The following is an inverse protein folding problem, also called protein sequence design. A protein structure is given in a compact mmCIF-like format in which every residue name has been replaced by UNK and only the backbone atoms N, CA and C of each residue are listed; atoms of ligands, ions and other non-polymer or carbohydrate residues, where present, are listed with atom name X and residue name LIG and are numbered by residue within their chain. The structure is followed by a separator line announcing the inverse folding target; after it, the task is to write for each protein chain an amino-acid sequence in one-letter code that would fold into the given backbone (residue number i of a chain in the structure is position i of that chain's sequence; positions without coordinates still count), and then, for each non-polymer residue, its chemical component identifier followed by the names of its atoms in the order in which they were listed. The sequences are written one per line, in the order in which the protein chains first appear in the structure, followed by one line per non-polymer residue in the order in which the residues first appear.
data_IF_769273681503
#
_entry.id   IF_769273681503
#
_cell.length_a   1.000
_cell.length_b   1.000
_cell.length_c   1.000
_cell.angle_alpha   90.00
_cell.angle_beta   90.00
_cell.angle_gamma   90.00
#
_symmetry.space_group_name_H-M   'P 1'
#
loop_
_entity.id
_entity.type
_entity.pdbx_description
1 polymer ?
#
# COMPACT_ATOMS: atom_id res chain seq x y z
N UNK A 1 -4.52 -14.53 11.95
CA UNK A 1 -5.04 -14.04 11.14
C UNK A 1 -3.97 -14.05 10.30
N UNK A 2 -4.78 -14.33 8.88
CA UNK A 2 -4.00 -13.98 7.54
C UNK A 2 -4.80 -12.81 6.80
N UNK A 3 -3.20 -12.22 6.24
CA UNK A 3 -3.98 -10.83 5.61
C UNK A 3 -3.77 -11.34 3.54
N UNK A 4 -4.69 -11.34 2.78
CA UNK A 4 -4.88 -11.86 1.60
C UNK A 4 -4.32 -10.31 0.56
N UNK A 5 -3.42 -10.70 0.16
CA UNK A 5 -2.81 -9.72 -1.33
C UNK A 5 -3.12 -10.17 -2.59
N UNK A 6 -4.02 -9.00 -2.98
CA UNK A 6 -4.80 -9.82 -4.78
C UNK A 6 -3.61 -8.69 -5.52
N UNK A 7 -2.87 -8.96 -6.24
CA UNK A 7 -2.13 -7.96 -7.57
C UNK A 7 -3.34 -8.04 -8.83
N UNK A 8 -3.25 -6.72 -9.08
CA UNK A 8 -3.78 -6.81 -10.52
C UNK A 8 -2.79 -6.11 -11.66
N UNK A 9 -2.29 -6.52 -12.56
CA UNK A 9 -0.93 -5.51 -12.70
C UNK A 9 -1.18 -4.87 -14.12
N UNK A 10 -2.42 -4.42 -14.02
CA UNK A 10 -2.96 -3.89 -15.63
C UNK A 10 -3.56 -2.27 -15.23
N UNK A 11 -2.52 -1.54 -16.20
CA UNK A 11 -3.12 0.19 -16.03
C UNK A 11 -3.83 0.07 -17.27
N UNK A 12 -4.47 1.60 -17.55
CA UNK A 12 -4.69 2.25 -18.55
C UNK A 12 -3.38 3.24 -18.81
N UNK A 13 -2.37 3.43 -18.68
CA UNK A 13 -1.56 4.39 -18.62
C UNK A 13 -0.52 4.03 -16.85
N UNK A 14 0.38 3.84 -17.78
CA UNK A 14 1.68 4.00 -16.25
C UNK A 14 2.03 5.64 -15.96
N UNK A 15 1.77 5.59 -14.94
CA UNK A 15 2.56 7.05 -14.75
C UNK A 15 4.14 7.01 -14.48
N UNK A 16 4.48 8.25 -14.52
CA UNK A 16 5.70 8.63 -14.83
C UNK A 16 6.96 8.95 -13.52
N UNK A 17 6.58 8.23 -12.12
CA UNK A 17 7.17 8.09 -11.15
C UNK A 17 6.62 6.59 -10.93
N UNK A 18 5.61 5.28 -11.48
CA UNK A 18 5.30 4.79 -10.87
C UNK A 18 6.66 3.45 -11.48
N UNK A 19 7.05 2.79 -10.13
CA UNK A 19 7.88 1.45 -10.67
C UNK A 19 6.97 0.20 -10.20
N UNK A 20 5.87 0.34 -9.77
CA UNK A 20 5.12 -1.41 -9.54
C UNK A 20 5.06 -1.89 -10.63
N UNK A 21 4.97 -3.26 -10.41
CA UNK A 21 5.04 -4.12 -11.78
C UNK A 21 3.95 -4.25 -12.36
N UNK A 22 3.49 -3.64 -12.89
CA UNK A 22 2.19 -2.84 -13.96
C UNK A 22 2.37 -2.91 -14.87
N UNK A 23 1.60 -3.05 -16.09
CA UNK A 23 1.44 -3.04 -17.64
C UNK A 23 -0.01 -2.10 -18.59
N UNK A 24 0.42 -1.70 -19.15
CA UNK A 24 -0.56 -0.45 -20.19
C UNK A 24 -1.18 -1.54 -21.50
N UNK A 25 -2.25 -1.61 -21.92
CA UNK A 25 -2.61 -1.92 -22.85
C UNK A 25 -2.62 -3.32 -22.95
N UNK A 26 -2.91 -4.17 -22.29
CA UNK A 26 -2.78 -5.42 -21.89
C UNK A 26 -4.68 -5.98 -21.47
N UNK A 27 -5.42 -5.31 -21.84
CA UNK A 27 -6.72 -6.27 -21.61
C UNK A 27 -7.41 -6.94 -21.87
N UNK A 28 -6.54 -7.31 -23.26
CA UNK A 28 -6.65 -9.06 -23.78
C UNK A 28 -6.42 -10.44 -22.60
N UNK A 29 -5.36 -10.05 -21.64
CA UNK A 29 -5.34 -10.88 -20.61
C UNK A 29 -6.15 -10.40 -19.73
N UNK A 30 -7.08 -9.87 -19.17
CA UNK A 30 -8.09 -9.94 -18.38
C UNK A 30 -8.86 -11.23 -17.82
N UNK A 31 -9.63 -12.26 -18.80
CA UNK A 31 -10.40 -13.17 -18.45
C UNK A 31 -9.20 -14.17 -18.26
N UNK A 32 -7.87 -14.34 -18.87
CA UNK A 32 -7.11 -15.37 -18.56
C UNK A 32 -6.63 -15.18 -17.45
N UNK A 33 -5.97 -13.76 -16.94
CA UNK A 33 -5.23 -14.14 -15.46
C UNK A 33 -6.50 -13.83 -15.01
N UNK A 34 -7.64 -13.60 -14.55
CA UNK A 34 -8.53 -13.57 -13.73
C UNK A 34 -8.77 -15.59 -13.43
N UNK A 35 -8.44 -16.25 -14.57
CA UNK A 35 -8.75 -17.61 -14.23
C UNK A 35 -7.30 -17.99 -13.47
N UNK A 36 -6.22 -17.54 -14.15
CA UNK A 36 -5.01 -17.91 -13.72
C UNK A 36 -4.92 -17.63 -11.94
N UNK A 37 -5.37 -16.47 -11.65
CA UNK A 37 -5.44 -16.26 -10.10
C UNK A 37 -6.56 -17.46 -9.28
N UNK A 38 -7.78 -17.15 -10.11
CA UNK A 38 -8.73 -18.44 -9.29
C UNK A 38 -8.31 -19.44 -9.01
N UNK A 39 -7.39 -20.00 -9.80
CA UNK A 39 -6.64 -21.36 -10.23
C UNK A 39 -6.01 -21.77 -9.06
N UNK A 40 -5.28 -20.11 -8.59
CA UNK A 40 -3.67 -19.96 -7.81
C UNK A 40 -4.82 -20.17 -6.24
N UNK A 41 -5.74 -19.11 -6.05
CA UNK A 41 -6.39 -19.24 -4.77
C UNK A 41 -6.96 -20.52 -4.45
N UNK A 42 -7.76 -21.40 -5.87
CA UNK A 42 -8.33 -22.91 -5.19
C UNK A 42 -6.87 -23.79 -4.66
N UNK A 43 -5.99 -23.69 -5.59
CA UNK A 43 -5.19 -24.85 -4.93
C UNK A 43 -4.11 -24.08 -4.33
N UNK A 44 -3.91 -23.13 -3.46
CA UNK A 44 -3.45 -22.56 -2.52
C UNK A 44 -4.21 -22.61 -0.61
N UNK A 45 -5.49 -22.23 -1.12
CA UNK A 45 -6.28 -23.12 -0.05
C UNK A 45 -5.97 -24.07 0.81
N UNK A 46 -5.94 -25.34 0.44
CA UNK A 46 -5.32 -26.30 1.05
C UNK A 46 -4.09 -26.16 1.24
N UNK A 47 -3.29 -25.31 1.20
CA UNK A 47 -1.67 -25.42 1.91
C UNK A 47 -1.83 -24.25 3.10
N UNK A 48 -2.66 -23.39 3.01
CA UNK A 48 -2.66 -22.57 4.13
C UNK A 48 -3.05 -22.62 6.00
N UNK A 49 -1.86 -22.72 6.79
CA UNK A 49 -2.48 -22.91 8.18
C UNK A 49 -3.18 -22.51 8.63
N UNK A 50 -3.30 -21.24 8.47
CA UNK A 50 -4.43 -20.70 8.79
C UNK A 50 -5.39 -19.61 7.99
N UNK A 51 -6.69 -20.29 7.42
CA UNK A 51 -7.69 -20.69 7.10
C UNK A 51 -8.10 -19.11 7.45
N UNK A 52 -8.25 -18.57 8.19
CA UNK A 52 -9.22 -17.33 8.59
C UNK A 52 -8.40 -16.00 8.12
N UNK A 53 -9.21 -15.37 7.20
CA UNK A 53 -8.79 -13.95 6.41
C UNK A 53 -9.17 -13.14 6.81
N UNK A 54 -8.49 -11.74 7.88
CA UNK A 54 -9.03 -10.97 8.06
C UNK A 54 -8.79 -9.25 7.63
N UNK A 55 -8.37 -9.41 6.59
CA UNK A 55 -8.19 -8.70 5.45
C UNK A 55 -7.84 -9.27 3.82
N UNK A 56 -8.70 -8.40 3.00
CA UNK A 56 -8.17 -8.69 1.75
C UNK A 56 -8.10 -7.24 1.31
N UNK A 57 -7.00 -7.10 0.25
CA UNK A 57 -6.33 -5.95 -0.40
C UNK A 57 -6.19 -5.99 -1.68
N UNK A 58 -7.06 -5.81 -2.83
CA UNK A 58 -6.72 -5.68 -3.94
C UNK A 58 -6.31 -4.44 -4.06
N UNK A 59 -4.69 -4.38 -5.03
CA UNK A 59 -4.48 -3.58 -5.39
C UNK A 59 -3.47 -3.61 -6.40
N UNK A 60 -2.42 -3.11 -6.73
CA UNK A 60 -1.43 -2.97 -7.52
C UNK A 60 -1.32 -1.79 -8.86
N UNK A 61 -1.37 -2.29 -9.78
CA UNK A 61 -1.50 -1.16 -11.07
C UNK A 61 -3.01 -0.40 -10.96
N UNK A 62 -3.73 -0.88 -11.31
CA UNK A 62 -5.54 0.17 -10.95
C UNK A 62 -6.52 -1.11 -11.07
N UNK A 63 -6.89 -1.22 -9.96
CA UNK A 63 -7.77 -2.85 -9.82
C UNK A 63 -9.30 -1.99 -10.87
N UNK A 64 -9.45 -0.68 -10.77
CA UNK A 64 -10.61 0.12 -11.12
C UNK A 64 -10.79 0.19 -12.93
N UNK A 65 -9.50 -0.29 -13.60
CA UNK A 65 -9.48 -0.90 -14.99
C UNK A 65 -9.95 -1.96 -15.30
N UNK A 66 -10.07 -3.01 -14.12
CA UNK A 66 -10.01 -4.21 -14.35
C UNK A 66 -11.82 -4.82 -14.42
N UNK A 67 -12.54 -5.69 -14.67
CA UNK A 67 -13.64 -5.26 -15.01
C UNK A 67 -14.49 -6.05 -13.39
N UNK A 68 -15.13 -5.33 -12.84
CA UNK A 68 -15.74 -5.70 -11.69
C UNK A 68 -16.19 -6.80 -11.17
N UNK A 69 -16.44 -7.66 -12.55
CA UNK A 69 -17.73 -9.05 -12.31
C UNK A 69 -16.05 -10.56 -12.39
N UNK A 70 -15.13 -9.52 -12.82
CA UNK A 70 -13.65 -10.56 -12.92
C UNK A 70 -13.05 -10.49 -11.03
N UNK A 71 -12.95 -9.10 -10.47
CA UNK A 71 -13.29 -8.80 -9.30
C UNK A 71 -13.74 -9.11 -8.21
N UNK A 72 -15.40 -9.41 -8.31
CA UNK A 72 -15.85 -10.24 -7.48
C UNK A 72 -16.03 -11.56 -7.81
N UNK A 73 -15.56 -12.20 -8.83
CA UNK A 73 -15.06 -13.44 -9.03
C UNK A 73 -13.76 -14.30 -7.87
N UNK A 74 -12.96 -12.90 -7.63
CA UNK A 74 -11.98 -13.65 -6.93
C UNK A 74 -12.59 -13.34 -4.87
N UNK A 75 -13.24 -12.59 -4.90
CA UNK A 75 -13.75 -12.87 -3.37
C UNK A 75 -14.90 -13.79 -3.25
N UNK A 76 -15.71 -14.08 -4.06
CA UNK A 76 -16.61 -15.11 -4.47
C UNK A 76 -15.72 -16.72 -4.46
N UNK A 77 -14.73 -16.78 -5.36
CA UNK A 77 -13.40 -17.96 -4.79
C UNK A 77 -12.71 -18.04 -3.22
N UNK A 78 -12.39 -17.07 -2.74
CA UNK A 78 -11.91 -16.84 -1.68
C UNK A 78 -12.69 -17.31 -0.77
N UNK A 79 -14.00 -16.50 -0.67
CA UNK A 79 -15.22 -17.53 0.43
C UNK A 79 -15.96 -18.70 0.30
N UNK A 80 -14.95 -19.41 -0.84
CA UNK A 80 -15.81 -20.64 -1.18
C UNK A 80 -13.73 -21.45 -0.52
N UNK A 81 -13.64 -20.92 -0.23
CA UNK A 81 -12.19 -21.40 0.34
C UNK A 81 -11.39 -21.70 1.16
N UNK A 82 -11.80 -20.32 1.97
CA UNK A 82 -11.15 -19.94 3.35
C UNK A 82 -11.92 -19.45 4.09
N UNK A 83 -12.09 -19.02 5.66
CA UNK A 83 -12.95 -18.78 6.45
C UNK A 83 -12.47 -16.91 6.71
N UNK A 84 -14.23 -16.25 5.66
CA UNK A 84 -14.01 -14.84 6.15
C UNK A 84 -14.98 -14.47 6.81
N UNK A 85 -14.66 -13.62 7.68
CA UNK A 85 -15.40 -13.32 9.07
C UNK A 85 -16.12 -12.20 7.80
N UNK A 86 -17.65 -11.91 8.68
CA UNK A 86 -18.36 -10.99 8.09
C UNK A 86 -18.37 -9.25 8.22
N UNK A 87 -17.04 -9.19 9.52
CA UNK A 87 -16.48 -8.20 9.64
C UNK A 87 -14.81 -7.87 9.20
N UNK A 88 -14.54 -8.56 8.09
CA UNK A 88 -13.09 -8.77 7.44
C UNK A 88 -13.08 -7.46 6.41
N UNK A 89 -11.95 -6.90 6.59
CA UNK A 89 -12.07 -5.26 5.93
C UNK A 89 -11.28 -6.05 4.40
N UNK A 90 -12.79 -5.64 3.63
CA UNK A 90 -12.07 -5.62 2.18
C UNK A 90 -11.88 -4.70 1.05
N UNK A 91 -10.51 -3.89 1.22
CA UNK A 91 -10.18 -3.13 0.16
C UNK A 91 -10.22 -3.02 -0.80
N UNK A 92 -10.08 -1.83 -1.98
CA UNK A 92 -10.05 -2.30 -3.50
C UNK A 92 -9.17 -0.69 -3.33
N UNK A 93 -8.33 -0.70 -4.53
CA UNK A 93 -7.77 0.46 -4.58
C UNK A 93 -8.70 0.87 -6.15
N UNK A 94 -8.47 2.66 -6.54
CA UNK A 94 -9.33 3.02 -7.35
C UNK A 94 -8.19 4.71 -7.98
N UNK A 95 -8.37 4.55 -9.11
CA UNK A 95 -8.67 5.87 -9.91
C UNK A 95 -9.73 6.81 -10.10
N UNK A 96 -9.92 7.69 -10.11
CA UNK A 96 -10.54 8.80 -10.51
C UNK A 96 -11.10 8.41 -11.49
N UNK A 97 -10.26 8.69 -12.90
CA UNK A 97 -11.16 8.56 -14.34
C UNK A 97 -11.80 6.85 -14.30
N UNK A 98 -11.87 5.74 -13.96
CA UNK A 98 -11.83 4.12 -13.65
C UNK A 98 -13.06 3.96 -13.25
N UNK A 99 -13.37 5.15 -12.32
CA UNK A 99 -14.42 4.98 -11.34
C UNK A 99 -16.24 4.98 -12.14
N UNK A 100 -16.94 3.78 -11.99
CA UNK A 100 -18.13 4.02 -12.44
C UNK A 100 -19.30 3.37 -11.43
N UNK A 101 -21.10 3.99 -11.28
CA UNK A 101 -21.70 2.96 -10.56
C UNK A 101 -22.20 2.06 -10.72
N UNK A 102 -21.91 1.35 -11.82
CA UNK A 102 -21.87 0.06 -12.07
C UNK A 102 -20.85 -0.68 -11.66
N UNK A 103 -19.51 -0.28 -11.49
CA UNK A 103 -18.42 -0.95 -11.23
C UNK A 103 -18.61 -0.89 -9.73
N UNK A 104 -18.94 0.36 -8.84
CA UNK A 104 -19.14 0.43 -7.46
C UNK A 104 -19.86 -0.74 -7.00
N UNK A 105 -21.39 -0.43 -7.54
CA UNK A 105 -22.50 -1.66 -6.97
C UNK A 105 -22.29 -2.87 -6.71
N UNK A 106 -21.43 -3.87 -8.09
CA UNK A 106 -21.08 -4.82 -8.26
C UNK A 106 -19.99 -5.09 -6.72
N UNK A 107 -19.42 -4.34 -6.78
CA UNK A 107 -18.02 -4.38 -5.40
C UNK A 107 -18.48 -4.28 -4.31
N UNK A 108 -19.39 -3.82 -4.40
CA UNK A 108 -20.13 -3.79 -2.74
C UNK A 108 -21.14 -4.53 -2.77
N UNK A 109 -21.58 -4.92 -3.76
CA UNK A 109 -22.95 -6.32 -3.54
C UNK A 109 -21.47 -7.54 -3.33
N UNK A 110 -20.89 -7.27 -3.63
CA UNK A 110 -19.24 -8.28 -3.83
C UNK A 110 -19.12 -8.75 -2.18
N UNK A 111 -19.27 -7.58 -1.51
CA UNK A 111 -18.79 -7.29 -0.06
C UNK A 111 -17.39 -6.27 0.34
N UNK A 112 -17.15 -5.17 -0.93
CA UNK A 112 -16.24 -4.49 -0.56
C UNK A 112 -16.27 -3.86 0.25
N UNK A 113 -15.78 -2.99 0.91
CA UNK A 113 -15.98 -2.67 2.23
C UNK A 113 -14.88 -1.02 2.60
N UNK A 114 -14.26 -0.92 2.01
CA UNK A 114 -13.23 -0.16 1.78
C UNK A 114 -12.65 0.09 0.49
N UNK A 115 -12.56 1.58 0.26
CA UNK A 115 -12.05 2.27 -1.60
C UNK A 115 -10.64 2.67 -0.86
N UNK A 116 -9.81 2.93 -1.84
CA UNK A 116 -8.48 3.85 -1.51
C UNK A 116 -8.66 4.52 -3.16
N UNK A 117 -8.88 5.35 -3.06
CA UNK A 117 -8.30 6.81 -4.28
C UNK A 117 -7.73 7.17 -4.37
N UNK A 118 -6.56 7.35 -5.27
CA UNK A 118 -5.49 7.42 -5.95
C UNK A 118 -5.92 8.96 -6.67
N UNK A 119 -5.67 10.22 -5.59
CA UNK A 119 -6.08 11.40 -5.92
C UNK A 119 -4.94 12.21 -6.23
N UNK A 120 -3.58 11.76 -5.63
CA UNK A 120 -2.87 12.44 -5.59
C UNK A 120 -2.38 13.97 -5.60
N UNK A 121 -3.22 14.82 -6.34
CA UNK A 121 -3.31 16.12 -5.81
C UNK A 121 -4.41 16.52 -6.50
N UNK A 122 -4.93 18.00 -6.22
CA UNK A 122 -6.06 18.98 -6.72
C UNK A 122 -5.54 19.91 -7.26
N UNK A 123 -4.41 20.00 -8.33
CA UNK A 123 -3.64 20.86 -9.07
C UNK A 123 -3.67 20.23 -10.01
N UNK A 124 -4.45 20.59 -11.25
CA UNK A 124 -3.96 19.98 -12.60
C UNK A 124 -2.47 19.99 -13.37
N UNK A 125 -2.16 20.86 -13.27
CA UNK A 125 -0.49 20.83 -13.11
C UNK A 125 0.01 20.08 -13.18
N UNK A 126 0.32 19.06 -11.79
CA UNK A 126 0.58 18.59 -10.54
C UNK A 126 0.55 17.28 -11.13
N UNK A 127 -0.95 16.93 -11.68
CA UNK A 127 -1.20 15.81 -11.98
C UNK A 127 -0.90 15.40 -13.16
N UNK A 128 -0.63 16.37 -14.10
CA UNK A 128 -0.13 16.16 -15.47
C UNK A 128 1.56 15.79 -15.61
N UNK A 129 2.25 16.60 -14.38
CA UNK A 129 3.72 15.81 -14.51
C UNK A 129 3.66 14.48 -14.07
N UNK A 130 2.80 13.86 -12.96
CA UNK A 130 2.69 12.91 -12.71
C UNK A 130 2.45 11.65 -14.05
N UNK A 131 1.74 12.00 -14.95
CA UNK A 131 1.14 11.33 -16.10
C UNK A 131 -0.56 10.96 -15.47
N UNK A 132 -1.00 11.30 -14.48
CA UNK A 132 -2.62 11.25 -14.05
C UNK A 132 -3.27 11.35 -15.17
N UNK A 133 -4.57 10.53 -15.42
CA UNK A 133 -5.20 10.74 -16.41
C UNK A 133 -6.51 11.68 -16.33
N UNK A 134 -6.53 11.67 -14.88
CA UNK A 134 -7.61 13.03 -14.21
C UNK A 134 -7.22 13.87 -13.91
N UNK A 135 -8.24 15.13 -13.77
CA UNK A 135 -8.15 16.27 -13.30
C UNK A 135 -8.38 16.95 -12.30
N UNK A 136 -8.56 17.47 -11.21
CA UNK A 136 -8.86 18.06 -10.39
C UNK A 136 -10.21 18.11 -9.97
N UNK A 137 -11.18 18.14 -11.05
CA UNK A 137 -12.74 18.41 -11.32
C UNK A 137 -13.13 16.34 -10.95
N UNK A 138 -12.26 15.77 -11.84
CA UNK A 138 -12.65 14.69 -11.81
C UNK A 138 -12.53 13.72 -10.67
N UNK A 139 -11.69 14.15 -10.23
CA UNK A 139 -10.99 13.53 -8.72
C UNK A 139 -12.15 14.17 -7.52
N UNK A 140 -12.56 15.14 -7.69
CA UNK A 140 -13.78 15.77 -6.67
C UNK A 140 -15.05 14.87 -6.78
N UNK A 141 -15.51 14.81 -8.34
CA UNK A 141 -16.60 13.64 -8.90
C UNK A 141 -16.31 12.44 -8.66
N UNK A 142 -15.46 12.02 -8.59
CA UNK A 142 -14.98 10.50 -8.11
C UNK A 142 -15.57 10.35 -6.38
N UNK A 143 -14.94 11.14 -5.68
CA UNK A 143 -15.01 10.80 -4.69
C UNK A 143 -16.51 11.27 -4.04
N UNK A 144 -16.99 12.13 -4.79
CA UNK A 144 -18.66 12.64 -4.88
C UNK A 144 -19.42 10.91 -4.80
N UNK A 145 -18.64 10.74 -5.90
CA UNK A 145 -19.32 9.34 -6.71
C UNK A 145 -19.42 8.07 -5.30
N UNK A 146 -18.77 7.70 -4.90
CA UNK A 146 -18.24 6.73 -3.83
C UNK A 146 -18.97 6.65 -2.96
N UNK A 147 -19.30 7.95 -2.20
CA UNK A 147 -19.72 8.60 -1.35
C UNK A 147 -21.19 8.45 -1.55
N UNK A 148 -22.14 8.64 -2.16
CA UNK A 148 -23.34 8.48 -3.29
C UNK A 148 -23.63 7.10 -3.59
N UNK A 149 -22.61 5.97 -3.46
CA UNK A 149 -22.95 4.79 -3.30
C UNK A 149 -22.84 4.21 -2.02
N UNK A 150 -22.60 4.92 -1.18
CA UNK A 150 -22.83 4.57 0.10
C UNK A 150 -21.24 4.17 0.71
N UNK A 151 -20.40 4.39 0.23
CA UNK A 151 -18.98 3.93 0.36
C UNK A 151 -18.44 4.81 1.82
N UNK A 152 -18.91 3.83 3.20
CA UNK A 152 -18.62 4.22 4.34
C UNK A 152 -17.00 4.85 4.80
N UNK A 153 -16.38 3.96 4.15
CA UNK A 153 -14.72 3.83 4.37
C UNK A 153 -13.80 4.39 3.17
N UNK A 154 -13.54 5.49 3.30
CA UNK A 154 -12.99 5.58 2.10
C UNK A 154 -11.69 6.14 2.20
N UNK A 155 -10.35 6.24 1.76
CA UNK A 155 -9.04 5.99 1.72
C UNK A 155 -8.63 6.96 0.43
N UNK A 156 -8.19 8.59 1.10
CA UNK A 156 -7.57 9.43 -0.27
C UNK A 156 -6.31 9.69 -0.31
N UNK A 157 -5.39 8.97 -1.46
CA UNK A 157 -3.63 8.80 -1.35
C UNK A 157 -3.82 10.34 -2.01
N UNK A 158 -2.53 11.58 -0.97
CA UNK A 158 -2.14 12.03 -1.59
C UNK A 158 -0.90 11.98 -1.81
N UNK A 159 -0.31 13.09 -2.60
CA UNK A 159 1.22 13.23 -2.62
C UNK A 159 1.93 14.00 -2.92
N UNK A 160 2.84 14.38 -1.96
CA UNK A 160 4.01 15.34 -1.57
C UNK A 160 5.39 15.92 -2.41
N UNK A 161 5.72 16.33 -2.80
CA UNK A 161 7.31 16.68 -3.12
C UNK A 161 7.18 16.36 -4.55
N UNK A 162 5.90 16.93 -5.71
CA UNK A 162 5.47 16.48 -6.96
C UNK A 162 6.06 17.77 -7.52
N UNK A 163 6.72 17.77 -8.96
CA UNK A 163 7.18 18.39 -9.81
C UNK A 163 6.68 19.97 -9.89
N UNK A 164 7.02 20.84 -9.66
CA UNK A 164 6.65 22.37 -9.35
C UNK A 164 5.72 22.69 -8.11
N UNK A 165 5.32 21.54 -7.11
CA UNK A 165 4.70 21.87 -6.42
C UNK A 165 4.82 22.81 -5.21
N UNK A 166 4.01 23.64 -4.66
CA UNK A 166 4.28 24.47 -3.95
C UNK A 166 3.54 24.03 -2.44
N UNK A 167 3.90 25.17 -1.70
CA UNK A 167 3.56 25.00 -0.19
C UNK A 167 2.03 25.62 -0.48
N UNK A 168 1.39 26.30 -1.15
CA UNK A 168 0.16 27.46 -1.05
C UNK A 168 -0.35 25.97 -2.13
N UNK A 169 0.26 24.97 -2.67
CA UNK A 169 -0.96 23.92 -4.19
C UNK A 169 -0.69 22.94 -3.10
N UNK A 170 -0.43 22.79 -2.19
CA UNK A 170 0.03 21.70 -1.52
C UNK A 170 -1.19 22.48 -0.22
N UNK A 171 -1.14 22.97 -0.05
CA UNK A 171 -2.45 23.25 1.15
C UNK A 171 -3.40 23.59 1.13
N UNK A 172 -3.77 23.82 -0.22
CA UNK A 172 -4.85 23.75 -0.62
C UNK A 172 -5.50 22.58 -1.28
N UNK A 173 -4.89 21.76 -1.49
CA UNK A 173 -5.03 20.22 -1.41
C UNK A 173 -5.21 19.34 -0.70
N UNK A 174 -4.59 19.55 0.72
CA UNK A 174 -4.53 18.99 2.01
C UNK A 174 -5.97 19.45 2.52
N UNK A 175 -5.96 21.17 2.41
CA UNK A 175 -7.13 21.14 3.43
C UNK A 175 -8.59 21.51 3.11
N UNK A 176 -8.67 21.51 1.70
CA UNK A 176 -9.88 20.70 0.82
C UNK A 176 -10.42 19.41 1.41
N UNK A 177 -9.32 18.80 0.99
CA UNK A 177 -9.60 16.85 1.47
C UNK A 177 -10.12 16.79 2.70
N UNK A 178 -9.20 17.25 4.21
CA UNK A 178 -9.55 17.01 5.44
C UNK A 178 -10.85 17.99 6.10
N UNK A 179 -11.32 19.26 5.37
CA UNK A 179 -12.48 19.93 5.77
C UNK A 179 -13.08 19.49 4.70
N UNK A 180 -13.65 19.79 3.37
CA UNK A 180 -14.77 19.09 2.99
C UNK A 180 -15.00 18.03 2.57
N UNK A 181 -13.72 17.17 1.98
CA UNK A 181 -14.63 15.81 1.69
C UNK A 181 -14.43 14.69 2.87
N UNK A 182 -13.44 15.16 4.03
CA UNK A 182 -13.55 14.29 5.29
C UNK A 182 -13.26 12.72 5.32
N UNK A 183 -12.40 12.32 4.34
CA UNK A 183 -12.73 11.03 4.30
C UNK A 183 -12.56 10.14 5.77
N UNK A 184 -12.38 8.68 5.81
CA UNK A 184 -12.26 8.26 6.50
C UNK A 184 -10.59 7.88 7.29
N UNK A 185 -9.30 7.35 5.97
CA UNK A 185 -8.11 7.50 5.98
C UNK A 185 -7.65 8.39 4.66
N UNK A 186 -6.48 8.78 5.17
CA UNK A 186 -5.66 10.07 4.29
C UNK A 186 -4.38 8.85 3.95
N UNK A 187 -3.35 8.75 2.62
CA UNK A 187 -2.53 8.05 2.59
C UNK A 187 -1.71 9.58 2.20
N UNK A 188 -0.73 9.69 2.16
CA UNK A 188 0.25 10.56 2.28
C UNK A 188 1.64 9.97 2.00
N UNK A 189 2.09 10.12 0.35
CA UNK A 189 3.38 9.29 -0.20
C UNK A 189 4.39 10.75 -0.77
N UNK A 190 5.38 10.34 -0.45
CA UNK A 190 6.36 11.71 -0.81
C UNK A 190 6.55 10.76 -2.33
N UNK A 191 6.84 11.85 -3.20
CA UNK A 191 7.25 11.28 -4.33
C UNK A 191 8.43 10.84 -3.78
N UNK A 192 9.06 9.92 -4.77
CA UNK A 192 10.35 8.92 -5.01
C UNK A 192 10.75 8.30 -5.96
N UNK A 193 11.79 9.04 -6.45
CA UNK A 193 12.54 9.32 -8.00
C UNK A 193 13.13 7.52 -8.16
N UNK A 194 12.17 6.41 -8.62
CA UNK A 194 12.72 5.33 -8.53
C UNK A 194 13.30 4.89 -10.15
N UNK A 195 14.76 3.71 -9.99
CA UNK A 195 15.41 3.41 -10.94
C UNK A 195 14.12 2.93 -12.61
N UNK A 196 14.29 3.19 -13.67
CA UNK A 196 13.75 2.76 -15.05
C UNK A 196 12.69 3.36 -15.30
N UNK A 197 12.35 4.12 -14.20
CA UNK A 197 11.17 5.02 -14.29
C UNK A 197 11.17 6.00 -15.50
N UNK A 198 10.48 6.85 -15.82
CA UNK A 198 10.23 8.03 -16.83
C UNK A 198 10.99 9.53 -15.91
N UNK A 199 10.45 9.85 -14.60
CA UNK A 199 11.11 10.85 -13.95
C UNK A 199 13.01 10.05 -13.55
N UNK A 200 13.07 9.15 -13.16
CA UNK A 200 14.78 8.93 -13.14
C UNK A 200 15.49 9.12 -14.56
N UNK A 201 15.09 8.85 -15.54
CA UNK A 201 15.83 9.10 -16.90
C UNK A 201 15.54 10.93 -16.91
N UNK A 202 15.13 11.61 -16.35
CA UNK A 202 14.55 13.49 -17.09
C UNK A 202 15.49 13.59 -15.86
N UNK A 203 15.44 13.56 -14.41
CA UNK A 203 16.08 14.03 -13.45
C UNK A 203 17.85 13.54 -13.95
N UNK A 204 18.04 12.39 -14.28
CA UNK A 204 19.52 11.93 -14.57
C UNK A 204 20.17 12.76 -15.91
N UNK A 205 18.91 13.49 -16.84
CA UNK A 205 19.26 13.96 -18.38
C UNK A 205 19.53 15.21 -17.72
N UNK A 206 18.70 15.98 -16.58
CA UNK A 206 18.77 17.26 -16.55
C UNK A 206 17.57 17.66 -17.60
N UNK A 207 16.87 17.06 -18.58
CA UNK A 207 16.48 17.93 -19.45
C UNK A 207 14.60 17.80 -19.58
N UNK A 208 14.37 18.28 -18.11
CA UNK A 208 13.06 18.59 -17.64
C UNK A 208 12.45 19.98 -17.22
N UNK A 209 11.30 20.15 -17.95
CA UNK A 209 10.64 21.40 -18.29
C UNK A 209 10.50 22.06 -16.50
N UNK A 210 10.37 21.70 -15.64
CA UNK A 210 9.86 21.54 -14.12
C UNK A 210 10.88 21.66 -13.26
N UNK A 211 10.56 21.82 -12.35
CA UNK A 211 11.69 21.75 -10.47
C UNK A 211 11.32 20.99 -9.63
N UNK A 212 12.17 20.25 -9.58
CA UNK A 212 11.85 19.34 -8.07
C UNK A 212 12.12 20.06 -6.85
N UNK A 213 10.84 19.47 -5.71
CA UNK A 213 11.29 19.82 -4.66
C UNK A 213 12.37 19.30 -4.25
N UNK A 214 12.82 20.37 -3.17
CA UNK A 214 14.40 19.97 -2.18
C UNK A 214 13.58 19.35 -0.92
N UNK A 215 14.57 18.76 -0.42
CA UNK A 215 14.43 17.89 0.64
C UNK A 215 13.69 18.84 1.96
N UNK A 216 14.31 19.87 2.15
CA UNK A 216 13.38 20.73 3.31
C UNK A 216 12.47 21.24 3.17
N UNK A 217 11.82 21.64 2.00
CA UNK A 217 10.51 21.83 0.91
C UNK A 217 9.88 20.13 1.53
N UNK A 218 10.51 19.19 1.12
CA UNK A 218 9.11 18.07 1.08
C UNK A 218 9.20 17.58 2.81
N UNK A 219 9.70 17.82 3.47
CA UNK A 219 10.08 17.94 4.99
C UNK A 219 8.74 18.86 5.47
N UNK A 220 8.78 20.17 4.96
CA UNK A 220 7.85 21.16 5.43
C UNK A 220 6.35 20.98 5.20
N UNK A 221 6.36 19.88 3.63
CA UNK A 221 4.82 19.53 3.27
C UNK A 221 4.84 18.32 4.08
N UNK A 222 5.36 17.35 4.51
CA UNK A 222 4.70 16.91 5.32
C UNK A 222 4.30 16.79 6.61
N UNK A 223 5.50 17.91 7.14
CA UNK A 223 4.69 17.87 8.44
C UNK A 223 3.69 19.20 8.50
N UNK A 224 3.36 19.99 7.45
CA UNK A 224 2.22 20.86 7.43
C UNK A 224 1.02 19.71 6.83
N UNK A 225 0.88 19.12 6.62
CA UNK A 225 0.02 18.20 6.11
C UNK A 225 -0.78 17.39 7.22
N UNK A 226 0.52 16.72 8.24
CA UNK A 226 0.09 16.05 9.55
C UNK A 226 -0.27 16.88 10.64
N UNK A 227 0.23 18.01 10.57
CA UNK A 227 -0.08 19.36 11.86
C UNK A 227 -2.03 19.81 11.37
N UNK A 228 -2.17 19.73 10.18
CA UNK A 228 -3.49 20.45 9.78
C UNK A 228 -4.37 18.79 10.25
N UNK A 229 -4.21 17.71 9.30
CA UNK A 229 -5.15 16.90 9.86
C UNK A 229 -5.15 16.43 10.93
N UNK A 230 -3.98 16.62 12.02
CA UNK A 230 -4.59 16.37 13.47
C UNK A 230 -5.21 17.57 14.14
N UNK A 231 -5.29 18.61 13.74
CA UNK A 231 -6.50 19.34 13.72
C UNK A 231 -7.52 19.33 13.32
N UNK A 232 -7.75 18.53 12.35
CA UNK A 232 -9.24 18.03 11.57
C UNK A 232 -9.37 16.66 12.28
N UNK A 233 -8.67 15.76 13.25
CA UNK A 233 -8.97 14.88 14.17
C UNK A 233 -8.79 13.27 13.19
N UNK A 234 -7.37 13.95 12.61
CA UNK A 234 -6.89 12.51 12.13
C UNK A 234 -5.84 11.98 12.69
N UNK A 235 -5.69 11.00 13.11
CA UNK A 235 -3.98 10.32 13.86
C UNK A 235 -3.54 10.03 12.53
N UNK A 236 -2.19 10.68 12.77
CA UNK A 236 -0.86 10.16 12.47
C UNK A 236 -0.64 8.74 12.85
N UNK A 237 -0.97 7.69 12.36
CA UNK A 237 -0.40 6.27 13.06
C UNK A 237 0.47 5.32 12.42
N UNK A 238 1.09 5.71 11.84
CA UNK A 238 2.40 4.92 11.31
C UNK A 238 2.63 6.16 9.57
N UNK A 239 4.18 5.90 9.86
CA UNK A 239 4.87 6.72 8.64
C UNK A 239 4.18 7.79 7.56
N UNK A 240 2.94 6.92 6.84
CA UNK A 240 2.73 7.35 5.68
C UNK A 240 1.05 7.32 5.82
N UNK A 241 0.32 7.31 6.57
CA UNK A 241 -1.15 6.99 6.86
C UNK A 241 -1.85 8.05 8.22
N UNK A 242 -2.94 8.68 7.90
CA UNK A 242 -3.28 9.40 8.81
C UNK A 242 -4.88 8.84 8.79
N UNK A 243 -5.24 8.36 9.57
CA UNK A 243 -6.70 7.92 9.45
C UNK A 243 -7.64 8.74 10.91
N UNK A 244 -9.04 8.90 11.14
CA UNK A 244 -10.08 8.62 11.98
C UNK A 244 -9.88 7.61 13.27
N UNK A 245 -10.34 7.87 14.10
CA UNK A 245 -9.68 6.39 14.89
C UNK A 245 -11.09 5.62 14.54
N UNK A 246 -10.70 4.35 14.39
CA UNK A 246 -11.43 3.06 14.35
C UNK A 246 -11.15 2.87 12.68
N UNK A 247 -10.85 3.67 11.68
CA UNK A 247 -10.55 3.63 10.31
C UNK A 247 -9.00 3.31 9.53
N UNK A 248 -7.90 3.14 10.84
CA UNK A 248 -6.57 2.68 10.58
C UNK A 248 -6.75 1.55 9.36
N UNK A 249 -5.96 1.27 8.58
CA UNK A 249 -5.88 -0.09 7.40
C UNK A 249 -5.79 -1.12 7.93
N UNK A 250 -6.22 -2.37 8.48
CA UNK A 250 -6.31 -3.35 8.95
C UNK A 250 -5.34 -3.61 8.40
N UNK A 251 -5.14 -4.10 7.10
CA UNK A 251 -4.36 -4.99 6.23
C UNK A 251 -2.72 -3.97 6.11
N UNK A 252 -3.00 -2.79 5.95
CA UNK A 252 -1.29 -1.86 6.25
C UNK A 252 -0.65 -2.53 7.48
N UNK A 253 -1.62 -2.47 9.03
CA UNK A 253 -1.33 -3.06 9.72
C UNK A 253 -0.77 -3.84 9.57
N UNK A 254 -1.10 -5.22 9.30
CA UNK A 254 -0.75 -6.73 9.19
C UNK A 254 0.70 -6.79 8.39
N UNK A 255 0.76 -6.02 7.65
CA UNK A 255 2.51 -5.62 7.06
C UNK A 255 3.74 -5.68 8.31
N UNK A 256 3.22 -4.47 9.20
CA UNK A 256 3.99 -3.54 9.93
C UNK A 256 4.20 -4.43 10.92
N UNK A 257 3.19 -5.43 11.47
CA UNK A 257 3.05 -6.71 12.16
C UNK A 257 4.17 -7.81 11.42
N UNK A 258 5.02 -7.95 12.22
CA UNK A 258 5.70 -9.07 11.06
C UNK A 258 5.36 -10.99 12.33
N UNK A 259 4.60 -10.70 13.30
CA UNK A 259 4.09 -12.00 13.45
C UNK A 259 2.95 -12.36 12.92
N UNK A 260 2.34 -11.50 11.94
CA UNK A 260 0.71 -11.79 11.33
C UNK A 260 1.51 -12.24 9.49
N UNK A 261 0.80 -13.17 9.31
CA UNK A 261 0.56 -13.89 8.31
C UNK A 261 0.22 -12.83 7.03
N UNK A 262 0.73 -12.96 5.85
CA UNK A 262 -0.12 -12.46 4.65
C UNK A 262 0.30 -13.32 3.32
N UNK A 263 -0.50 -13.87 2.41
CA UNK A 263 -0.33 -14.43 1.18
C UNK A 263 -0.98 -13.34 0.38
N UNK A 264 -0.03 -13.72 -0.84
CA UNK A 264 -0.27 -12.82 -1.95
C UNK A 264 -0.44 -13.32 -3.76
N UNK A 265 -1.93 -13.64 -4.14
CA UNK A 265 -1.97 -13.62 -5.57
C UNK A 265 -1.69 -12.91 -6.55
N UNK A 266 -1.53 -13.46 -7.39
CA UNK A 266 -1.43 -12.92 -9.35
C UNK A 266 0.04 -12.17 -9.66
N UNK A 267 0.57 -12.15 -10.46
CA UNK A 267 1.85 -11.77 -10.37
C UNK A 267 2.55 -10.81 -9.83
N UNK A 268 3.68 -11.13 -9.65
CA UNK A 268 4.55 -10.23 -9.04
C UNK A 268 3.79 -10.61 -7.90
N UNK A 269 2.90 -10.63 -7.06
CA UNK A 269 2.25 -10.64 -5.37
C UNK A 269 3.57 -11.33 -4.50
N UNK A 270 3.63 -10.70 -3.54
CA UNK A 270 4.31 -11.31 -2.77
C UNK A 270 3.81 -11.95 -1.19
N UNK A 271 4.45 -12.56 -0.44
CA UNK A 271 3.87 -13.51 0.20
C UNK A 271 5.00 -13.49 1.61
N UNK A 272 4.20 -13.50 2.90
CA UNK A 272 5.19 -14.10 4.11
C UNK A 272 4.06 -14.75 5.05
N UNK A 273 3.91 -16.14 4.75
CA UNK A 273 2.99 -17.18 5.52
C UNK A 273 3.85 -18.45 5.80
N UNK A 274 3.16 -19.34 6.43
CA UNK A 274 3.65 -20.64 6.85
C UNK A 274 2.43 -21.08 5.41
N UNK A 275 3.06 -22.57 4.82
CA UNK A 275 2.01 -23.07 4.04
C UNK A 275 2.57 -24.74 4.82
N UNK A 276 1.17 -25.28 5.10
CA UNK A 276 1.92 -26.67 5.69
C UNK A 276 2.45 -27.84 5.03
N UNK A 277 2.40 -27.77 4.00
CA UNK A 277 3.23 -28.92 2.54
C UNK A 277 4.97 -28.18 3.12
N UNK A 278 5.36 -26.72 4.49
CA UNK A 278 6.46 -26.95 4.17
C UNK A 278 7.15 -26.65 5.24
N UNK A 279 6.33 -26.63 6.24
CA UNK A 279 5.99 -26.95 7.62
C UNK A 279 6.52 -25.65 8.80
N UNK A 280 7.09 -24.59 7.96
CA UNK A 280 7.57 -22.91 8.53
C UNK A 280 7.22 -22.05 7.54
N UNK A 281 7.09 -20.79 8.29
CA UNK A 281 6.81 -19.55 7.42
C UNK A 281 7.84 -19.18 6.45
N UNK A 282 7.53 -18.88 5.43
CA UNK A 282 8.27 -18.49 4.09
C UNK A 282 8.14 -16.89 3.61
N UNK A 283 8.87 -16.22 3.26
CA UNK A 283 9.01 -15.41 1.64
C UNK A 283 9.06 -15.91 0.52
N UNK A 284 7.79 -15.41 -0.23
CA UNK A 284 8.09 -15.86 -1.57
C UNK A 284 7.02 -14.70 -2.43
N UNK A 285 7.52 -14.58 -3.73
CA UNK A 285 6.86 -14.00 -4.65
C UNK A 285 6.38 -14.71 -5.70
N UNK A 286 4.99 -14.59 -6.65
CA UNK A 286 4.91 -14.83 -8.08
C UNK A 286 5.66 -14.26 -9.00
N UNK A 287 5.90 -15.23 -10.06
CA UNK A 287 6.65 -14.38 -11.31
C UNK A 287 6.16 -13.25 -11.82
N UNK A 288 7.03 -12.41 -11.91
CA UNK A 288 6.89 -10.54 -12.44
C UNK A 288 5.81 -10.66 -13.78
N UNK A 289 6.08 -11.38 -14.63
CA UNK A 289 5.95 -11.53 -16.21
C UNK A 289 4.36 -11.93 -16.52
N UNK A 290 3.02 -11.28 -16.71
CA UNK A 290 1.85 -11.46 -16.36
C UNK A 290 1.50 -12.88 -17.39
N UNK A 291 2.57 -13.08 -18.47
CA UNK A 291 1.85 -13.92 -19.17
C UNK A 291 2.66 -15.30 -18.86
N UNK A 292 3.82 -15.17 -18.18
CA UNK A 292 4.50 -15.98 -17.55
C UNK A 292 3.78 -16.68 -16.45
N UNK A 293 3.66 -15.81 -15.56
CA UNK A 293 2.57 -16.16 -14.44
C UNK A 293 1.23 -17.21 -14.63
N UNK A 294 0.29 -16.41 -15.89
CA UNK A 294 -0.64 -17.18 -16.61
C UNK A 294 -0.55 -18.25 -16.34
N UNK A 295 0.54 -18.81 -17.78
CA UNK A 295 1.26 -19.62 -18.26
C UNK A 295 1.84 -21.20 -17.13
N UNK A 296 2.16 -20.93 -16.44
CA UNK A 296 2.70 -21.16 -15.17
C UNK A 296 1.41 -21.90 -14.08
N UNK A 297 0.95 -20.73 -13.92
CA UNK A 297 -0.52 -21.46 -13.19
C UNK A 297 -1.14 -21.95 -13.78
N UNK A 298 -1.68 -21.93 -14.79
CA UNK A 298 -2.99 -22.80 -15.52
C UNK A 298 -2.04 -24.16 -16.30
N UNK A 299 -0.86 -24.15 -16.55
CA UNK A 299 -0.18 -25.44 -17.02
C UNK A 299 0.52 -26.02 -15.46
N UNK A 300 0.08 -25.97 -14.50
CA UNK A 300 0.68 -26.78 -12.87
C UNK A 300 1.57 -26.39 -12.94
N UNK A 301 2.64 -25.24 -13.48
CA UNK A 301 3.93 -25.27 -13.55
C UNK A 301 4.03 -24.11 -12.18
N UNK A 302 5.31 -24.29 -11.47
CA UNK A 302 6.52 -23.54 -10.93
C UNK A 302 6.20 -21.59 -10.46
N UNK A 303 5.03 -21.27 -10.33
CA UNK A 303 4.96 -19.92 -10.41
C UNK A 303 5.48 -18.79 -9.36
N UNK A 304 5.97 -19.88 -8.47
CA UNK A 304 6.42 -19.19 -6.63
C UNK A 304 7.73 -19.16 -6.66
N UNK A 305 8.47 -18.26 -6.51
CA UNK A 305 9.69 -18.10 -6.07
C UNK A 305 10.10 -17.42 -4.85
N UNK A 306 10.56 -18.62 -3.68
CA UNK A 306 11.05 -18.70 -2.69
C UNK A 306 12.17 -18.36 -1.76
N UNK A 307 11.99 -16.90 -1.15
CA UNK A 307 13.58 -16.41 -0.42
C UNK A 307 14.22 -17.28 0.43
N UNK A 308 15.51 -17.15 0.72
CA UNK A 308 16.54 -17.75 1.04
C UNK A 308 15.71 -17.59 2.41
N UNK A 309 15.61 -18.53 3.45
CA UNK A 309 15.63 -18.37 5.27
C UNK A 309 16.57 -17.11 5.57
N UNK A 310 16.32 -16.63 6.60
CA UNK A 310 16.77 -14.94 7.00
C UNK A 310 17.53 -16.07 8.33
N UNK A 311 18.76 -15.62 9.05
CA UNK A 311 19.26 -15.55 9.82
C UNK A 311 18.42 -15.38 11.22
N UNK A 312 18.65 -15.75 12.67
CA UNK A 312 18.21 -15.03 13.77
C UNK A 312 18.31 -13.57 13.79
N UNK A 313 18.89 -13.21 13.85
CA UNK A 313 19.88 -11.47 13.90
C UNK A 313 18.72 -10.61 12.96
N UNK A 314 18.70 -11.23 11.80
CA UNK A 314 17.85 -10.63 10.66
C UNK A 314 16.55 -10.47 10.64
N UNK A 315 16.06 -12.16 11.28
CA UNK A 315 14.64 -12.05 11.60
C UNK A 315 14.27 -11.38 12.92
N UNK A 316 14.99 -10.54 13.64
CA UNK A 316 14.65 -9.78 14.91
C UNK A 316 15.05 -8.24 14.24
N UNK A 317 15.96 -7.98 13.31
CA UNK A 317 16.55 -6.91 13.13
C UNK A 317 15.17 -6.50 11.57
N UNK A 318 14.53 -7.10 11.17
CA UNK A 318 12.59 -7.12 9.96
C UNK A 318 11.91 -6.41 11.17
N UNK A 319 11.72 -7.10 12.12
CA UNK A 319 10.95 -7.29 13.41
C UNK A 319 10.75 -5.45 14.12
N UNK A 320 11.92 -5.12 14.06
CA UNK A 320 12.44 -3.47 14.42
C UNK A 320 12.23 -2.89 13.14
N UNK A 321 12.85 -3.10 12.08
CA UNK A 321 12.55 -2.26 11.19
C UNK A 321 10.92 -1.75 10.50
N UNK A 322 9.86 -3.01 10.42
CA UNK A 322 8.84 -3.13 10.17
C UNK A 322 7.83 -2.61 10.90
N UNK A 323 8.00 -2.30 12.35
CA UNK A 323 6.96 -2.46 13.74
C UNK A 323 7.57 -0.63 13.98
N UNK A 324 8.98 -0.16 13.62
CA UNK A 324 9.17 0.83 13.78
C UNK A 324 8.46 2.12 12.75
N UNK A 325 7.69 1.16 11.62
CA UNK A 325 6.54 2.31 11.13
C UNK A 325 5.37 2.43 11.89
N UNK A 326 4.77 2.12 12.65
CA UNK A 326 3.88 2.64 13.34
C UNK A 326 4.44 3.65 14.51
N UNK A 327 3.75 4.58 14.86
CA UNK A 327 4.20 5.53 15.56
C UNK A 327 3.95 5.57 16.98
N UNK A 328 3.10 4.47 17.63
CA UNK A 328 3.01 4.01 18.83
C UNK A 328 4.16 2.88 18.91
N UNK A 329 5.06 3.10 18.19
CA UNK A 329 6.12 1.79 17.69
C UNK A 329 5.87 0.36 18.23
N UNK A 330 7.07 -0.15 19.20
CA UNK A 330 6.91 -1.84 19.23
C UNK A 330 7.40 -1.84 20.03
N UNK A 331 7.21 -3.39 21.36
CA UNK A 331 7.73 -3.77 22.70
C UNK A 331 9.03 -4.18 21.89
N UNK A 332 9.98 -3.92 22.94
CA UNK A 332 11.56 -4.52 22.81
C UNK A 332 11.69 -5.98 23.39
N UNK A 333 11.10 -7.09 23.00
CA UNK A 333 11.86 -7.93 23.68
C UNK A 333 13.36 -7.98 24.27
N UNK A 334 14.08 -9.05 25.48
CA UNK A 334 14.97 -9.19 25.58
C UNK A 334 16.12 -9.67 24.53
N UNK A 335 15.82 -10.51 23.83
CA UNK A 335 16.55 -10.62 22.53
C UNK A 335 16.65 -9.56 21.52
N UNK A 336 15.77 -8.78 20.91
CA UNK A 336 16.06 -7.50 20.53
C UNK A 336 17.02 -6.96 21.52
N UNK A 337 16.79 -6.56 22.89
CA UNK A 337 17.10 -6.04 23.79
C UNK A 337 19.11 -5.88 23.94
N UNK A 338 19.28 -7.35 23.85
CA UNK A 338 20.38 -8.10 23.80
C UNK A 338 21.12 -7.76 22.79
N UNK A 339 20.78 -8.03 21.65
CA UNK A 339 21.13 -7.89 20.19
C UNK A 339 21.25 -6.35 19.77
N UNK A 340 20.53 -5.61 19.68
CA UNK A 340 20.38 -3.90 19.54
C UNK A 340 20.66 -2.85 20.34
N UNK A 341 20.62 -3.34 21.64
CA UNK A 341 20.79 -2.46 22.81
C UNK A 341 21.15 -1.18 22.25
N UNK A 342 23.00 -1.68 22.31
CA UNK A 342 23.49 -0.34 21.44
C UNK A 342 23.14 0.60 20.91
N UNK A 343 22.21 -0.07 19.85
CA UNK A 343 21.59 1.07 18.47
C UNK A 343 20.57 1.93 19.19
N UNK A 344 19.71 0.96 19.99
CA UNK A 344 18.86 1.61 20.47
C UNK A 344 19.04 3.01 21.42
N UNK A 345 19.90 2.47 22.16
CA UNK A 345 20.65 3.70 23.47
C UNK A 345 21.43 4.46 22.60
N UNK A 346 22.02 4.81 21.60
CA UNK A 346 22.66 5.82 20.69
C UNK A 346 21.19 6.60 20.04
N UNK A 347 20.38 5.73 19.53
CA UNK A 347 19.22 6.51 18.83
C UNK A 347 18.33 7.45 19.13
N UNK A 348 18.07 6.77 20.94
CA UNK A 348 17.44 7.89 21.55
C UNK A 348 18.19 8.46 22.11
N UNK A 349 19.10 8.48 22.46
CA UNK A 349 20.50 9.97 22.73
C UNK A 349 20.35 11.26 21.66
N UNK A 350 20.12 9.92 20.26
CA UNK A 350 20.50 11.19 19.54
C UNK A 350 18.87 11.79 19.03
N UNK A 351 17.77 11.61 20.00
CA UNK A 351 16.52 12.00 19.84
C UNK A 351 15.37 11.67 18.47
N UNK A 352 16.14 10.60 18.22
CA UNK A 352 15.91 9.42 16.75
C UNK A 352 14.45 8.68 17.42
N UNK A 353 14.81 8.46 18.50
CA UNK A 353 13.82 7.25 19.29
C UNK A 353 13.23 7.93 20.65
N UNK A 354 12.31 7.11 21.05
CA UNK A 354 11.91 7.31 22.51
C UNK A 354 11.65 6.49 22.96
N UNK A 355 11.47 6.17 24.32
CA UNK A 355 11.44 4.59 24.61
C UNK A 355 10.16 5.31 25.75
N UNK A 356 9.31 4.59 26.00
CA UNK A 356 7.89 4.88 26.84
C UNK A 356 6.72 3.67 27.21
N UNK A 357 6.92 2.63 28.27
CA UNK A 357 6.33 1.76 28.69
C UNK A 357 6.74 0.73 27.82
N UNK A 358 8.01 0.52 28.07
CA UNK A 358 8.58 -0.73 27.43
C UNK A 358 8.39 -0.55 25.50
N UNK A 359 7.70 -0.33 25.49
CA UNK A 359 8.36 0.61 23.62
C UNK A 359 8.98 1.40 23.53
N UNK A 360 9.22 1.32 22.02
CA UNK A 360 10.00 2.11 21.42
C UNK A 360 9.67 2.71 19.97
N UNK A 361 9.61 4.06 19.77
CA UNK A 361 8.95 4.96 18.90
C UNK A 361 10.00 5.77 18.09
N UNK A 362 9.17 5.99 16.75
CA UNK A 362 9.84 7.25 15.95
C UNK A 362 9.78 8.12 16.86
N UNK A 363 10.67 9.42 16.78
CA UNK A 363 10.21 10.76 17.52
C UNK A 363 9.92 11.37 15.86
N UNK A 364 9.37 12.48 15.97
CA UNK A 364 9.33 13.53 14.94
C UNK A 364 10.96 13.56 13.85
N UNK A 365 11.36 13.78 14.09
CA UNK A 365 12.74 13.70 14.05
C UNK A 365 13.57 12.38 13.21
N UNK A 366 13.03 11.39 13.82
CA UNK A 366 13.35 10.27 14.15
C UNK A 366 12.30 9.70 12.31
N UNK A 367 11.39 10.34 12.27
CA UNK A 367 10.05 9.98 11.06
C UNK A 367 11.03 10.81 9.78
N UNK A 368 11.81 11.76 9.78
CA UNK A 368 12.48 12.48 8.65
C UNK A 368 13.22 11.65 8.35
N UNK A 369 13.86 10.87 8.83
CA UNK A 369 15.35 10.30 8.49
C UNK A 369 14.70 8.66 9.14
N UNK A 370 13.93 8.02 8.52
CA UNK A 370 13.40 6.62 9.12
C UNK A 370 14.22 5.64 8.57
N UNK A 371 14.24 6.15 7.24
CA UNK A 371 15.35 4.79 6.49
C UNK A 371 16.78 4.86 7.04
N UNK A 372 17.35 5.72 7.78
CA UNK A 372 18.68 5.79 8.08
C UNK A 372 18.97 5.46 10.05
N UNK A 373 17.46 5.57 10.47
CA UNK A 373 17.04 4.81 11.77
C UNK A 373 17.10 2.92 11.43
N UNK A 374 16.18 3.00 10.55
CA UNK A 374 15.91 1.26 10.20
C UNK A 374 17.22 0.81 9.69
N UNK A 375 18.33 1.25 8.70
CA UNK A 375 19.68 0.52 8.89
C UNK A 375 20.41 0.25 10.15
N UNK A 376 20.25 0.51 10.86
CA UNK A 376 21.17 0.35 12.38
C UNK A 376 20.84 -1.20 12.87
N UNK A 377 19.48 -1.66 12.18
CA UNK A 377 18.87 -3.19 12.42
C UNK A 377 18.82 -4.19 11.21
N UNK A 378 19.32 -3.95 10.17
CA UNK A 378 19.75 -5.10 8.86
C UNK A 378 21.05 -5.22 9.41
#
# INVERSE_FOLDING_TARGET
MTAVYIHIPFCERKCSYCDFPSAAGKSRLYDTYAQAVRAEIASTAADLADKRVSTIYIGGGTPSCFPAPLLSSFLSTLRSCLDIPANAEISVESNPHSLSNTWLDELLAAGVNRFSLGVQSLNTKELHHLGRLHTAAEARAAFALLRNAGCLNVSVDLMYGIPDQTSASWRRTFSEVAGDWRPEHLSLYALSIEPGTPFARWKQSGAQPWRWCDDDRTMTMLWSVIDHFAACGYRHYEISNCAREGFECRHNMAYWDTAQSYIGFGAAAHSHCALESRGRTRRFHNVKRIETYIARVLEGGRHRVFARPLPPRALLGERMYMGLRLLDGIGVTEDMRSTFGGAIERLVRNGLLHERGGRIALTRRGVEIANTVFAEFV
#
